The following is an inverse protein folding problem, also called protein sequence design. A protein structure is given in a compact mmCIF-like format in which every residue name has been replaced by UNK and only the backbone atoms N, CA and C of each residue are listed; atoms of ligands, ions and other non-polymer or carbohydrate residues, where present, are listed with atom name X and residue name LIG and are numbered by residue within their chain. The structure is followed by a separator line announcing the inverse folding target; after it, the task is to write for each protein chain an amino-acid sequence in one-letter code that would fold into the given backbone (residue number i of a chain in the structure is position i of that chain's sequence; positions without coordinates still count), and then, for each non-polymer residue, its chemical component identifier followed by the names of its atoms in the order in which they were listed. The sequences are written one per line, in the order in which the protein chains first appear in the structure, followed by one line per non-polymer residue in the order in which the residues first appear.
data_IF_288142774754
#
_entry.id   IF_288142774754
#
_cell.length_a   1.000
_cell.length_b   1.000
_cell.length_c   1.000
_cell.angle_alpha   90.00
_cell.angle_beta   90.00
_cell.angle_gamma   90.00
#
_symmetry.space_group_name_H-M   'P 1'
#
loop_
_entity.id
_entity.type
_entity.pdbx_description
1 polymer ?
#
# COMPACT_ATOMS: atom_id res chain seq x y z
N UNK A 1 18.35 -4.01 4.62
CA UNK A 1 17.09 -3.38 5.03
C UNK A 1 16.14 -4.56 4.79
N UNK A 2 15.39 -4.70 6.34
CA UNK A 2 14.59 -5.09 6.33
C UNK A 2 13.29 -5.75 5.42
N UNK A 3 12.90 -6.80 5.13
CA UNK A 3 11.77 -7.05 4.51
C UNK A 3 10.70 -6.74 5.32
N UNK A 4 9.52 -6.22 4.78
CA UNK A 4 8.22 -6.04 5.56
C UNK A 4 7.35 -6.44 5.51
N UNK A 5 6.39 -7.81 5.97
CA UNK A 5 5.26 -8.26 5.20
C UNK A 5 4.29 -7.62 5.57
N UNK A 6 3.60 -6.70 4.29
CA UNK A 6 2.24 -5.72 4.81
C UNK A 6 1.51 -6.76 5.12
N UNK A 7 0.41 -7.00 6.00
CA UNK A 7 -0.71 -7.70 6.53
C UNK A 7 -2.11 -7.24 6.72
N UNK A 8 -2.39 -5.86 6.45
CA UNK A 8 -3.52 -5.01 6.52
C UNK A 8 -3.23 -3.74 6.12
N UNK A 9 -3.81 -2.73 5.33
CA UNK A 9 -4.33 -1.96 5.01
C UNK A 9 -5.27 -1.24 4.99
N UNK A 10 -5.86 -0.30 5.50
CA UNK A 10 -6.54 0.70 6.01
C UNK A 10 -6.52 2.34 5.42
N UNK A 11 -8.16 2.46 4.86
CA UNK A 11 -7.97 3.66 4.09
C UNK A 11 -9.20 4.16 4.79
N UNK A 12 -9.00 5.90 5.31
CA UNK A 12 -10.27 5.91 5.97
C UNK A 12 -10.82 7.17 5.59
N UNK A 13 -12.02 7.58 4.97
CA UNK A 13 -12.97 8.50 4.58
C UNK A 13 -13.82 9.28 5.66
N UNK A 14 -13.31 8.92 7.22
CA UNK A 14 -14.06 9.61 8.15
C UNK A 14 -14.54 11.31 7.68
N UNK A 15 -15.00 11.86 8.23
CA UNK A 15 -15.68 13.23 8.17
C UNK A 15 -15.53 13.68 6.36
N UNK A 16 -15.33 13.19 5.59
CA UNK A 16 -15.56 13.04 3.86
C UNK A 16 -16.52 12.66 3.47
N UNK A 17 -18.11 13.52 3.90
CA UNK A 17 -19.29 13.34 3.06
C UNK A 17 -20.13 13.27 1.78
N UNK A 18 -18.99 14.66 1.12
CA UNK A 18 -19.34 14.89 -0.05
C UNK A 18 -18.27 14.90 -0.62
N UNK A 19 -16.80 15.24 -0.24
CA UNK A 19 -15.93 15.06 -0.86
C UNK A 19 -15.11 13.88 -1.03
N UNK A 20 -14.62 12.62 -0.41
CA UNK A 20 -14.12 11.57 -0.48
C UNK A 20 -14.12 11.22 -2.03
N UNK A 21 -12.79 10.30 -2.10
CA UNK A 21 -12.38 10.50 -3.12
C UNK A 21 -13.46 8.96 -4.36
N UNK A 22 -13.73 9.09 -5.44
CA UNK A 22 -14.50 7.72 -5.73
C UNK A 22 -13.99 6.54 -5.55
N UNK A 23 -12.54 6.89 -5.90
CA UNK A 23 -12.08 5.05 -5.94
C UNK A 23 -10.57 5.42 -5.19
N UNK A 24 -10.13 4.72 -5.11
CA UNK A 24 -8.59 4.66 -4.65
C UNK A 24 -7.47 3.40 -5.70
N UNK A 25 -6.42 3.44 -5.12
CA UNK A 25 -5.36 2.19 -6.17
C UNK A 25 -4.17 2.55 -4.99
N UNK A 26 -3.51 1.12 -4.60
CA UNK A 26 -2.74 1.03 -3.70
C UNK A 26 -1.89 0.52 -4.98
N UNK A 27 -0.45 0.93 -4.90
CA UNK A 27 0.46 0.57 -5.68
C UNK A 27 1.98 0.15 -4.39
N UNK A 28 2.61 -0.45 -4.60
CA UNK A 28 3.95 -0.62 -3.55
C UNK A 28 5.39 -0.61 -4.60
N UNK A 29 6.45 -0.30 -4.01
CA UNK A 29 7.79 -0.39 -4.67
C UNK A 29 8.82 -0.88 -3.64
N UNK A 30 10.27 -1.64 -4.30
CA UNK A 30 11.36 -1.78 -3.48
C UNK A 30 12.19 -1.11 -4.34
N UNK A 31 12.57 0.75 -3.64
CA UNK A 31 13.64 1.55 -4.05
C UNK A 31 14.80 0.66 -3.99
N UNK A 32 15.48 -0.22 -3.32
CA UNK A 32 16.85 -0.76 -3.78
C UNK A 32 16.87 -1.15 -4.73
N UNK A 33 15.76 -1.78 -5.52
CA UNK A 33 15.99 -2.72 -6.32
C UNK A 33 16.00 -1.77 -7.47
N UNK A 34 15.86 -0.37 -7.88
CA UNK A 34 15.94 0.40 -9.27
C UNK A 34 17.28 0.37 -9.48
N UNK A 35 17.66 0.77 -10.63
CA UNK A 35 18.94 1.38 -11.19
C UNK A 35 18.52 2.57 -11.11
N UNK A 36 19.86 3.16 -10.21
CA UNK A 36 20.38 4.76 -10.17
C UNK A 36 20.23 5.25 -11.60
N UNK A 37 20.74 4.66 -12.53
CA UNK A 37 21.08 5.39 -13.25
C UNK A 37 19.40 5.71 -14.33
N UNK A 38 18.43 4.50 -14.50
CA UNK A 38 17.16 5.23 -15.36
C UNK A 38 16.12 6.00 -14.37
N UNK A 39 16.58 6.49 -13.21
CA UNK A 39 15.75 7.61 -12.47
C UNK A 39 14.32 7.38 -12.24
N UNK A 40 13.93 6.40 -12.24
CA UNK A 40 12.36 5.80 -13.05
C UNK A 40 12.29 4.75 -11.76
N UNK A 41 11.29 5.20 -10.87
CA UNK A 41 10.66 4.17 -9.48
C UNK A 41 9.85 3.33 -10.32
N UNK A 42 9.42 2.20 -10.35
CA UNK A 42 8.62 1.41 -10.66
C UNK A 42 7.89 1.11 -10.04
N UNK A 43 6.54 0.93 -9.80
CA UNK A 43 5.37 1.02 -9.60
C UNK A 43 4.63 -0.47 -9.56
N UNK A 44 4.59 -1.46 -8.20
CA UNK A 44 3.72 -2.45 -8.70
C UNK A 44 2.04 -2.47 -8.07
N UNK A 45 1.34 -3.09 -8.49
CA UNK A 45 0.00 -2.87 -7.72
C UNK A 45 0.20 -4.03 -6.01
N UNK A 46 -0.63 -2.89 -5.80
CA UNK A 46 -1.10 -3.68 -4.28
C UNK A 46 -1.99 -4.04 -4.12
N UNK A 47 -3.46 -3.32 -4.35
CA UNK A 47 -4.44 -3.26 -5.14
C UNK A 47 -4.96 -2.72 -6.14
N UNK A 48 -6.12 -3.07 -6.67
CA UNK A 48 -6.72 -2.53 -7.84
C UNK A 48 -7.46 -2.00 -7.52
N UNK A 49 -8.15 -0.40 -8.70
CA UNK A 49 -9.00 0.37 -8.44
C UNK A 49 -10.04 0.10 -7.76
N UNK A 50 -10.63 0.47 -6.65
CA UNK A 50 -11.63 0.08 -5.63
C UNK A 50 -12.49 1.37 -5.25
N UNK A 51 -14.04 1.17 -5.37
CA UNK A 51 -14.30 2.44 -4.98
C UNK A 51 -14.94 2.65 -3.63
N UNK A 52 -14.54 3.47 -3.32
CA UNK A 52 -14.98 3.98 -1.60
C UNK A 52 -16.10 4.83 -1.51
N UNK A 53 -16.55 5.06 -0.03
CA UNK A 53 -17.85 5.21 0.33
C UNK A 53 -17.50 6.40 1.72
N UNK A 54 -18.54 7.14 1.60
CA UNK A 54 -18.40 8.32 2.40
C UNK A 54 -17.74 8.25 4.33
N UNK A 55 -17.67 8.46 5.03
CA UNK A 55 -17.59 8.54 6.44
C UNK A 55 -17.15 7.10 6.70
N UNK A 56 -16.38 6.72 5.93
CA UNK A 56 -16.16 4.97 6.26
C UNK A 56 -14.59 4.50 6.28
N UNK A 57 -14.38 3.28 7.15
CA UNK A 57 -13.06 2.76 7.25
C UNK A 57 -13.10 1.75 5.89
N UNK A 58 -12.29 1.62 5.36
CA UNK A 58 -11.85 0.70 4.03
C UNK A 58 -10.77 -0.60 4.68
N UNK A 59 -10.94 -1.84 5.00
CA UNK A 59 -10.01 -2.68 5.41
C UNK A 59 -9.76 -3.35 4.64
N UNK A 60 -8.12 -3.64 3.57
CA UNK A 60 -7.93 -4.60 2.85
C UNK A 60 -6.67 -5.61 3.73
N UNK A 61 -7.48 -6.68 3.79
CA UNK A 61 -6.38 -7.53 4.71
C UNK A 61 -5.54 -9.20 3.55
N UNK A 62 -4.38 -8.77 3.89
CA UNK A 62 -4.01 -9.97 2.77
C UNK A 62 -4.50 -11.25 3.11
N UNK A 63 -5.01 -11.53 4.45
CA UNK A 63 -5.31 -12.87 4.54
C UNK A 63 -7.35 -13.28 3.81
N UNK A 64 -7.43 -12.24 3.42
CA UNK A 64 -8.64 -11.97 2.27
C UNK A 64 -8.47 -11.98 1.26
N UNK A 65 -7.40 -12.01 0.53
CA UNK A 65 -6.91 -12.18 -0.65
C UNK A 65 -7.33 -10.59 -1.13
N UNK A 66 -7.76 -9.72 -0.45
CA UNK A 66 -7.91 -8.04 -0.66
C UNK A 66 -7.04 -7.42 -1.23
N UNK A 67 -5.88 -7.47 -1.13
CA UNK A 67 -4.48 -7.28 -1.27
C UNK A 67 -3.92 -8.48 -2.15
N UNK A 68 -2.84 -7.79 -3.19
CA UNK A 68 -2.17 -8.92 -3.91
C UNK A 68 -1.01 -9.60 -3.53
N UNK A 69 -1.38 -10.93 -3.32
CA UNK A 69 -0.26 -12.18 -2.21
C UNK A 69 1.47 -11.67 -3.14
N UNK A 70 1.70 -11.54 -2.14
CA UNK A 70 3.54 -10.98 -2.11
C UNK A 70 3.76 -12.06 -1.69
N UNK A 71 5.00 -12.47 -2.10
CA UNK A 71 5.85 -13.79 -2.40
C UNK A 71 6.76 -13.71 -0.91
N UNK A 72 7.06 -14.15 -0.22
CA UNK A 72 7.98 -14.25 0.95
C UNK A 72 9.70 -13.17 0.82
N UNK A 73 9.80 -13.40 -0.87
CA UNK A 73 10.98 -12.38 -1.18
C UNK A 73 10.47 -11.35 -1.41
N UNK A 74 9.55 -10.83 -1.12
CA UNK A 74 8.75 -9.32 -1.70
C UNK A 74 9.97 -8.46 -0.63
N UNK A 75 10.18 -7.39 -1.38
CA UNK A 75 10.35 -6.39 -0.52
C UNK A 75 9.37 -5.14 -0.36
N UNK A 76 9.23 -4.28 0.38
CA UNK A 76 8.39 -3.28 -0.25
C UNK A 76 9.26 -1.85 0.72
N UNK A 77 8.96 -0.89 0.18
CA UNK A 77 10.29 0.04 0.96
C UNK A 77 8.92 1.46 0.99
N UNK A 78 8.47 1.59 0.20
CA UNK A 78 6.91 2.64 0.20
C UNK A 78 5.82 2.15 -0.56
N UNK A 79 4.76 2.61 -0.45
CA UNK A 79 3.20 2.48 -0.54
C UNK A 79 3.07 3.63 -0.98
N UNK A 80 2.19 3.99 -2.15
CA UNK A 80 1.57 4.96 -2.96
C UNK A 80 -0.21 4.83 -2.73
N UNK A 81 -0.71 5.26 -2.22
CA UNK A 81 -2.24 5.55 -2.29
C UNK A 81 -2.68 6.36 -3.76
N UNK A 82 -3.24 5.80 -4.76
CA UNK A 82 -3.65 7.23 -5.38
C UNK A 82 -5.14 7.26 -5.65
N UNK A 83 -5.67 8.61 -5.32
CA UNK A 83 -7.14 8.89 -5.43
C UNK A 83 -7.59 9.02 -6.80
N UNK A 84 -8.84 9.11 -6.74
CA UNK A 84 -9.39 9.32 -8.50
C UNK A 84 -10.82 9.89 -8.24
N UNK A 85 -11.01 10.74 -9.33
CA UNK A 85 -9.93 11.42 -9.45
C UNK A 85 -9.36 12.74 -8.54
N UNK A 86 -10.19 12.93 -7.54
CA UNK A 86 -9.63 13.98 -6.57
C UNK A 86 -10.55 13.21 -5.44
N UNK A 87 -10.00 14.14 -3.90
CA UNK A 87 -10.72 14.26 -2.92
C UNK A 87 -10.54 14.16 -1.65
N UNK A 88 -10.62 13.74 -0.39
CA UNK A 88 -9.91 13.34 0.77
C UNK A 88 -10.02 12.11 1.33
N UNK A 89 -8.96 11.99 1.93
CA UNK A 89 -8.76 10.98 2.73
C UNK A 89 -8.24 11.25 4.50
N UNK A 90 -8.69 11.00 5.14
CA UNK A 90 -8.86 11.52 6.40
C UNK A 90 -7.13 10.67 7.10
N UNK A 91 -7.45 9.02 7.27
CA UNK A 91 -5.88 8.94 7.50
C UNK A 91 -5.82 7.47 6.28
N UNK A 92 -4.45 7.08 6.34
CA UNK A 92 -3.42 5.83 5.65
C UNK A 92 -3.23 5.13 6.64
N UNK A 93 -3.74 3.89 6.95
CA UNK A 93 -2.56 2.94 8.22
C UNK A 93 -2.46 1.81 7.34
N UNK A 94 -1.13 1.33 7.20
CA UNK A 94 -0.44 0.39 6.80
C UNK A 94 -0.02 -0.50 7.87
N UNK A 95 -0.38 -2.05 8.52
CA UNK A 95 0.24 -2.62 9.35
C UNK A 95 1.19 -3.79 8.46
N UNK A 96 2.10 -3.65 9.11
CA UNK A 96 3.10 -4.99 8.63
C UNK A 96 4.24 -5.24 9.96
N UNK A 97 4.56 -6.62 9.34
CA UNK A 97 5.41 -7.25 10.44
C UNK A 97 6.87 -7.34 9.62
N UNK A 98 7.67 -6.52 11.13
CA UNK A 98 8.99 -7.00 10.62
C UNK A 98 9.77 -8.28 10.04
N UNK A 99 10.44 -8.32 8.68
CA UNK A 99 10.36 -9.46 8.81
C UNK A 99 12.02 -9.37 9.11
N UNK A 100 12.62 -10.42 9.95
CA UNK A 100 14.03 -10.72 10.51
C UNK A 100 14.70 -10.68 9.42
N UNK A 101 15.75 -9.81 9.17
CA UNK A 101 16.82 -10.15 8.46
C UNK A 101 17.70 -10.65 8.48
N UNK A 102 17.62 -11.75 8.14
CA UNK A 102 19.07 -13.26 7.96
C UNK A 102 20.26 -12.82 8.47
N UNK A 103 20.87 -13.60 9.20
CA UNK A 103 22.20 -13.09 9.95
C UNK A 103 23.35 -13.22 8.65
N UNK A 104 23.11 -13.31 7.85
CA UNK A 104 24.26 -13.91 6.72
C UNK A 104 24.84 -12.81 6.47
N UNK A 105 24.41 -10.99 6.77
CA UNK A 105 24.83 -10.17 6.15
C UNK A 105 25.60 -9.45 7.88
N UNK A 106 25.73 -9.79 8.34
CA UNK A 106 26.87 -9.06 9.90
C UNK A 106 28.25 -9.76 9.83
#
# INVERSE_FOLDING_TARGET
GGTTEISRIVIDTQHFRGNYPESVSIQYTDSYRHNKAEQLTIWSPLRSRTRMTPDAQHIFDMKQNELVQLTKNTQITHVRICIYPDGGISRVRIYAAPTRIPSSHL
#
